data_IF_315528215982
#
_entry.id   IF_315528215982
#
_cell.length_a   1.000
_cell.length_b   1.000
_cell.length_c   1.000
_cell.angle_alpha   90.00
_cell.angle_beta   90.00
_cell.angle_gamma   90.00
#
_symmetry.space_group_name_H-M   'P 1'
#
loop_
_entity.id
_entity.type
_entity.pdbx_description
1 polymer ?
#
# COMPACT_ATOMS: atom_id res chain seq x y z
N UNK A 1 -15.95 -60.68 72.63
CA UNK A 1 -15.37 -60.05 71.72
C UNK A 1 -15.70 -59.28 70.77
N UNK A 2 -15.36 -58.20 70.83
CA UNK A 2 -15.92 -56.75 69.97
C UNK A 2 -15.30 -56.80 68.80
N UNK A 3 -15.51 -56.62 67.70
CA UNK A 3 -15.41 -56.61 66.56
C UNK A 3 -14.48 -55.07 66.04
N UNK A 4 -13.33 -54.58 66.66
CA UNK A 4 -12.81 -52.85 66.15
C UNK A 4 -13.35 -52.51 64.52
N UNK A 5 -13.76 -51.21 64.67
CA UNK A 5 -14.68 -50.74 63.60
C UNK A 5 -13.77 -49.57 62.76
N UNK A 6 -12.36 -49.86 63.05
CA UNK A 6 -11.51 -48.81 62.40
C UNK A 6 -10.49 -49.08 60.89
N UNK A 7 -11.02 -50.46 60.68
CA UNK A 7 -9.82 -50.75 59.55
C UNK A 7 -10.40 -50.51 58.19
N UNK A 8 -9.93 -49.60 57.57
CA UNK A 8 -10.57 -49.35 56.13
C UNK A 8 -10.15 -50.38 55.40
N UNK A 9 -11.41 -51.02 54.59
CA UNK A 9 -11.34 -52.17 53.41
C UNK A 9 -10.08 -52.01 52.33
N UNK A 10 -9.54 -52.98 52.03
CA UNK A 10 -8.72 -53.02 51.23
C UNK A 10 -9.15 -52.81 49.70
N UNK A 11 -10.82 -52.54 49.66
CA UNK A 11 -11.12 -52.72 48.49
C UNK A 11 -11.24 -50.95 48.27
N UNK A 12 -11.38 -50.53 48.89
CA UNK A 12 -11.62 -48.96 49.05
C UNK A 12 -10.47 -48.17 48.73
N UNK A 13 -9.12 -48.67 49.60
CA UNK A 13 -7.83 -48.62 48.80
C UNK A 13 -7.64 -48.38 47.36
N UNK A 14 -7.60 -49.83 47.16
CA UNK A 14 -7.44 -49.48 45.52
C UNK A 14 -8.26 -49.26 44.42
N UNK A 15 -9.62 -48.71 45.14
CA UNK A 15 -10.00 -48.29 44.08
C UNK A 15 -9.87 -46.60 43.96
N UNK A 16 -9.63 -46.14 45.03
CA UNK A 16 -8.64 -44.85 45.32
C UNK A 16 -7.49 -44.63 44.46
N UNK A 17 -6.76 -45.45 44.80
CA UNK A 17 -5.30 -45.96 44.22
C UNK A 17 -5.57 -46.01 41.90
N UNK A 18 -6.46 -46.70 41.82
CA UNK A 18 -7.24 -46.94 40.62
C UNK A 18 -7.55 -45.30 40.00
N UNK A 19 -8.23 -44.66 40.57
CA UNK A 19 -8.88 -42.84 40.11
C UNK A 19 -7.53 -42.17 40.39
N UNK A 20 -6.73 -42.06 41.11
CA UNK A 20 -5.71 -41.39 41.17
C UNK A 20 -4.72 -41.37 40.33
N UNK A 21 -4.32 -42.82 39.82
CA UNK A 21 -3.80 -43.00 38.25
C UNK A 21 -4.26 -42.59 37.54
N UNK A 22 -5.09 -42.87 37.05
CA UNK A 22 -6.49 -42.46 35.66
C UNK A 22 -6.37 -41.17 35.60
N UNK A 23 -6.68 -39.96 36.74
CA UNK A 23 -6.44 -38.50 37.01
C UNK A 23 -5.21 -38.07 36.37
N UNK A 24 -4.00 -38.95 37.14
CA UNK A 24 -2.90 -38.39 36.74
C UNK A 24 -2.11 -38.49 35.06
N UNK A 25 -2.77 -39.59 34.62
CA UNK A 25 -2.88 -39.62 33.17
C UNK A 25 -3.73 -38.25 32.14
N UNK A 26 -5.38 -38.22 32.84
CA UNK A 26 -5.80 -37.14 31.85
C UNK A 26 -5.15 -35.67 32.33
N UNK A 27 -4.62 -35.63 32.89
CA UNK A 27 -3.84 -34.01 33.48
C UNK A 27 -2.57 -34.29 32.76
N UNK A 28 -1.59 -35.52 32.27
CA UNK A 28 -0.55 -35.51 31.24
C UNK A 28 -0.96 -35.29 29.88
N UNK A 29 -2.25 -36.22 29.49
CA UNK A 29 -2.71 -35.65 28.12
C UNK A 29 -3.66 -34.30 27.70
N UNK A 30 -4.08 -33.73 28.66
CA UNK A 30 -4.22 -32.28 28.87
C UNK A 30 -3.45 -31.60 28.67
N UNK A 31 -2.10 -31.61 29.32
CA UNK A 31 -0.61 -30.62 29.57
C UNK A 31 -0.14 -31.12 27.89
N UNK A 32 -0.24 -32.52 27.40
CA UNK A 32 0.28 -32.36 26.50
C UNK A 32 -0.69 -31.68 24.96
N UNK A 33 -1.88 -31.89 25.40
CA UNK A 33 -2.23 -31.25 24.22
C UNK A 33 -2.86 -29.84 23.96
N UNK A 34 -2.55 -29.04 25.27
CA UNK A 34 -2.75 -27.94 25.67
C UNK A 34 -1.16 -27.12 24.87
N UNK A 35 0.29 -27.48 24.83
CA UNK A 35 1.20 -27.98 24.57
C UNK A 35 1.16 -27.73 22.78
N UNK A 36 0.44 -28.86 22.77
CA UNK A 36 0.22 -29.27 21.08
C UNK A 36 -0.51 -28.10 20.43
N UNK A 37 -1.71 -27.62 21.05
CA UNK A 37 -2.72 -26.60 20.48
C UNK A 37 -1.89 -25.13 20.91
N UNK A 38 -0.74 -24.44 21.53
CA UNK A 38 -0.20 -23.95 21.16
C UNK A 38 0.80 -23.89 20.44
N UNK A 39 1.27 -24.72 19.90
CA UNK A 39 2.40 -25.06 19.06
C UNK A 39 1.66 -24.90 17.86
N UNK A 40 0.28 -25.47 17.70
CA UNK A 40 -0.11 -24.99 16.30
C UNK A 40 -0.89 -23.77 16.43
N UNK A 41 -1.35 -22.92 17.03
CA UNK A 41 -1.64 -21.62 17.07
C UNK A 41 -0.47 -20.76 16.54
N UNK A 42 0.62 -20.93 17.32
CA UNK A 42 2.01 -20.37 16.65
C UNK A 42 2.37 -20.35 15.09
N UNK A 43 1.87 -21.50 14.68
CA UNK A 43 2.56 -21.96 13.07
C UNK A 43 1.39 -21.82 12.19
N UNK A 44 0.40 -21.61 12.81
CA UNK A 44 -0.72 -20.66 12.01
C UNK A 44 -0.90 -19.38 11.65
N UNK A 45 0.01 -19.02 12.97
CA UNK A 45 0.34 -16.95 12.75
C UNK A 45 0.83 -17.08 11.88
N UNK A 46 2.00 -18.22 11.77
CA UNK A 46 3.40 -17.73 11.16
C UNK A 46 3.02 -18.15 9.34
N UNK A 47 2.26 -19.02 9.44
CA UNK A 47 1.75 -19.34 7.85
C UNK A 47 1.03 -17.81 7.63
N UNK A 48 -0.21 -17.27 8.26
CA UNK A 48 -0.88 -16.65 7.85
C UNK A 48 -0.45 -15.45 7.58
N UNK A 49 0.59 -14.60 8.35
CA UNK A 49 1.68 -13.65 8.32
C UNK A 49 2.62 -13.69 7.00
N UNK A 50 2.85 -14.94 6.38
CA UNK A 50 3.94 -15.82 5.32
C UNK A 50 3.12 -15.60 4.06
N UNK A 51 1.79 -15.38 4.09
CA UNK A 51 0.50 -15.65 3.06
C UNK A 51 0.27 -14.01 2.78
N UNK A 52 0.33 -13.24 4.15
CA UNK A 52 -0.12 -11.94 3.78
C UNK A 52 0.85 -10.94 2.77
N UNK A 53 2.51 -11.44 3.63
CA UNK A 53 3.80 -11.03 2.59
C UNK A 53 3.93 -11.70 1.40
N UNK A 54 3.53 -12.61 1.21
CA UNK A 54 3.81 -13.40 0.07
C UNK A 54 2.37 -12.52 -1.18
N UNK A 55 0.83 -12.86 -0.24
CA UNK A 55 0.27 -11.70 -1.50
C UNK A 55 0.72 -10.50 -1.71
N UNK A 56 1.10 -9.67 -0.83
CA UNK A 56 1.48 -8.23 -1.28
C UNK A 56 2.76 -8.32 -2.13
N UNK A 57 3.84 -9.34 -2.28
CA UNK A 57 4.43 -9.37 -3.22
C UNK A 57 4.35 -10.05 -4.82
N UNK A 58 2.85 -11.01 -4.52
CA UNK A 58 2.67 -11.14 -5.81
C UNK A 58 1.53 -9.81 -6.17
N UNK A 59 1.01 -8.97 -5.72
CA UNK A 59 -0.37 -8.07 -5.93
C UNK A 59 1.08 -6.94 -6.66
N UNK A 60 2.25 -7.01 -6.23
CA UNK A 60 3.37 -5.91 -6.41
C UNK A 60 4.30 -6.20 -7.67
N UNK A 61 3.97 -7.43 -7.83
CA UNK A 61 4.84 -7.95 -9.55
C UNK A 61 4.02 -8.30 -9.90
N UNK A 62 2.49 -8.53 -9.90
CA UNK A 62 1.34 -8.93 -10.92
C UNK A 62 0.46 -7.52 -10.94
N UNK A 63 1.45 -6.37 -11.00
CA UNK A 63 0.65 -5.19 -11.35
C UNK A 63 0.68 -5.14 -13.09
N UNK A 64 -0.04 -5.14 -13.58
CA UNK A 64 -0.56 -4.38 -15.24
C UNK A 64 0.30 -3.28 -15.49
N UNK A 65 1.08 -3.53 -16.61
CA UNK A 65 1.56 -2.11 -17.52
C UNK A 65 0.94 -1.05 -17.16
N UNK A 66 1.65 -0.25 -16.40
CA UNK A 66 1.27 0.93 -15.78
C UNK A 66 1.15 1.91 -16.84
N UNK A 67 0.35 2.73 -17.29
CA UNK A 67 0.17 3.47 -18.22
C UNK A 67 1.28 5.46 -17.42
N UNK A 68 1.80 5.81 -18.72
CA UNK A 68 1.95 7.39 -18.07
C UNK A 68 1.44 8.12 -18.33
N UNK A 69 0.95 9.52 -17.55
CA UNK A 69 0.79 10.66 -18.02
C UNK A 69 1.56 12.25 -17.60
N UNK A 70 1.33 13.17 -17.82
CA UNK A 70 1.71 14.24 -17.13
C UNK A 70 0.09 15.02 -16.03
N UNK A 71 0.67 15.83 -15.27
CA UNK A 71 -0.72 16.39 -14.38
C UNK A 71 -0.89 17.45 -14.73
N UNK A 72 -1.64 18.08 -15.49
CA UNK A 72 -2.14 19.43 -15.72
C UNK A 72 -2.80 20.14 -14.69
N UNK A 73 -3.78 19.70 -13.14
CA UNK A 73 -4.02 20.18 -12.24
C UNK A 73 -4.80 19.23 -11.57
N UNK A 74 -5.16 19.54 -10.45
CA UNK A 74 -5.40 19.19 -9.17
C UNK A 74 -6.98 19.81 -9.04
N UNK A 75 -8.27 19.02 -8.21
CA UNK A 75 -9.59 19.82 -8.16
C UNK A 75 -9.69 19.08 -6.72
N UNK A 76 -10.60 19.51 -6.00
CA UNK A 76 -11.16 19.57 -4.56
C UNK A 76 -12.07 17.78 -4.43
N UNK A 77 -12.33 17.18 -5.28
CA UNK A 77 -12.62 16.50 -5.07
C UNK A 77 -12.48 15.19 -5.46
N UNK A 78 -10.56 15.19 -5.42
CA UNK A 78 -9.51 14.69 -5.46
C UNK A 78 -9.48 13.54 -6.58
N UNK A 79 -9.95 14.29 -7.73
CA UNK A 79 -9.87 14.29 -9.34
C UNK A 79 -8.72 15.17 -10.09
N UNK A 80 -7.94 14.54 -10.92
CA UNK A 80 -7.05 15.21 -11.51
C UNK A 80 -7.00 15.08 -12.93
N UNK A 81 -6.53 16.36 -13.43
CA UNK A 81 -6.50 16.78 -14.97
C UNK A 81 -5.03 16.15 -15.20
N UNK A 82 -5.27 14.64 -16.27
CA UNK A 82 -3.86 14.34 -17.02
C UNK A 82 -3.73 14.63 -18.11
N UNK A 83 -2.95 14.75 -18.68
CA UNK A 83 -2.59 14.13 -20.56
C UNK A 83 -1.80 13.22 -20.52
N UNK A 84 -2.57 11.91 -20.90
CA UNK A 84 -2.09 10.86 -20.94
C UNK A 84 -2.45 10.62 -22.86
N UNK A 85 -1.71 9.62 -23.10
CA UNK A 85 -2.60 8.89 -24.62
C UNK A 85 -2.58 10.40 -25.74
N UNK A 86 -1.93 11.56 -25.80
CA UNK A 86 -2.16 12.63 -26.67
C UNK A 86 -3.84 13.59 -26.54
N UNK A 87 -4.37 12.67 -24.81
CA UNK A 87 -5.28 13.76 -24.85
C UNK A 87 -5.54 13.92 -23.32
N UNK A 88 -6.35 15.36 -23.05
CA UNK A 88 -6.66 15.56 -21.79
C UNK A 88 -7.43 14.34 -21.44
N UNK A 89 -7.35 14.28 -19.73
CA UNK A 89 -8.32 13.05 -18.96
C UNK A 89 -8.41 13.46 -17.79
N UNK A 90 -9.90 13.78 -16.84
CA UNK A 90 -10.24 13.91 -15.29
C UNK A 90 -9.83 12.18 -15.10
N UNK A 91 -8.97 12.28 -14.12
CA UNK A 91 -9.41 10.96 -13.73
C UNK A 91 -9.27 10.94 -11.94
N UNK A 92 -9.68 10.22 -11.12
CA UNK A 92 -9.87 9.47 -9.74
C UNK A 92 -8.38 9.20 -9.47
N UNK A 93 -8.24 9.38 -7.93
CA UNK A 93 -6.50 9.08 -7.38
C UNK A 93 -7.09 7.81 -6.31
N UNK A 94 -6.10 7.17 -6.15
CA UNK A 94 -6.07 5.88 -5.43
C UNK A 94 -6.56 6.72 -3.80
N UNK A 95 -7.01 6.36 -2.91
CA UNK A 95 -7.45 6.67 -1.90
C UNK A 95 -6.34 6.75 -0.93
N UNK A 96 -5.16 6.16 -1.02
CA UNK A 96 -3.83 6.22 -0.38
C UNK A 96 -2.42 7.54 -0.69
N UNK A 97 -3.12 8.32 -1.73
CA UNK A 97 -2.50 9.41 -2.14
C UNK A 97 -3.11 10.90 -1.95
N UNK A 98 -1.95 11.52 -1.51
CA UNK A 98 -2.61 13.01 -0.98
C UNK A 98 -2.66 14.31 -2.47
N UNK A 99 -3.64 14.25 -2.64
CA UNK A 99 -3.70 15.36 -4.11
C UNK A 99 -3.27 16.52 -4.09
N UNK A 100 -3.34 17.03 -2.74
CA UNK A 100 -2.67 17.96 -1.72
C UNK A 100 -0.96 18.45 -2.19
N UNK A 101 -0.39 17.49 -2.42
CA UNK A 101 0.76 17.77 -2.27
C UNK A 101 1.29 16.99 -4.17
N UNK A 102 0.43 17.18 -5.23
CA UNK A 102 0.67 17.18 -6.42
C UNK A 102 1.04 18.31 -7.13
N UNK A 103 1.86 18.70 -8.00
CA UNK A 103 2.15 19.67 -8.66
C UNK A 103 2.01 19.55 -10.05
N UNK A 104 1.75 20.55 -10.86
CA UNK A 104 1.15 20.27 -12.22
C UNK A 104 2.95 20.36 -13.10
N UNK A 105 2.73 19.11 -13.82
CA UNK A 105 3.85 18.97 -14.83
C UNK A 105 4.36 17.84 -14.07
N UNK A 106 4.18 16.92 -12.85
CA UNK A 106 4.64 15.91 -12.66
C UNK A 106 4.18 15.50 -13.39
N UNK A 107 4.79 13.68 -13.76
CA UNK A 107 4.77 12.69 -14.00
C UNK A 107 3.67 11.66 -13.10
N UNK A 108 2.61 11.05 -13.68
CA UNK A 108 1.68 10.86 -12.85
C UNK A 108 1.97 8.73 -13.85
N UNK A 109 1.75 7.97 -12.52
CA UNK A 109 1.34 6.29 -12.91
C UNK A 109 -0.07 6.17 -13.01
N UNK A 110 -0.72 5.76 -14.18
CA UNK A 110 -2.09 5.05 -14.13
C UNK A 110 -2.15 3.46 -14.27
N UNK A 111 -2.67 3.26 -13.62
CA UNK A 111 -3.17 1.79 -13.18
C UNK A 111 -4.18 1.18 -15.00
N UNK A 112 -4.61 0.03 -15.25
CA UNK A 112 -5.59 -0.37 -16.05
C UNK A 112 -7.05 0.67 -16.12
N UNK A 113 -7.18 0.83 -15.05
CA UNK A 113 -8.80 1.92 -14.67
C UNK A 113 -8.71 3.26 -14.98
N UNK A 114 -7.17 3.47 -15.61
CA UNK A 114 -7.26 4.98 -15.25
C UNK A 114 -7.24 5.84 -13.93
N UNK A 115 -6.89 5.01 -13.39
CA UNK A 115 -6.53 5.50 -12.04
C UNK A 115 -5.06 6.20 -11.22
N UNK A 116 -5.02 7.42 -10.92
CA UNK A 116 -3.85 7.61 -10.52
C UNK A 116 -3.07 7.07 -9.23
N UNK A 117 -2.20 6.01 -9.44
CA UNK A 117 -1.63 5.51 -8.50
C UNK A 117 -0.64 5.71 -7.99
N UNK A 118 0.40 6.74 -8.41
CA UNK A 118 1.72 7.38 -7.83
C UNK A 118 1.58 8.55 -9.13
N UNK A 119 2.13 9.31 -7.76
CA UNK A 119 2.88 10.60 -8.72
C UNK A 119 4.57 10.82 -8.95
N UNK A 120 4.95 10.69 -9.47
CA UNK A 120 6.49 11.01 -9.58
C UNK A 120 7.21 12.14 -9.90
N UNK A 121 8.38 12.50 -10.24
CA UNK A 121 9.43 13.57 -10.60
C UNK A 121 8.99 14.16 -11.76
N UNK A 122 9.47 15.03 -11.96
CA UNK A 122 9.09 15.66 -13.77
C UNK A 122 10.09 15.15 -14.57
N UNK A 123 9.75 14.47 -15.76
CA UNK A 123 10.09 14.44 -16.82
C UNK A 123 11.33 15.14 -16.93
N UNK A 124 12.56 14.60 -17.45
CA UNK A 124 13.60 15.13 -17.33
C UNK A 124 14.35 15.15 -19.05
N UNK A 125 13.62 13.96 -19.86
CA UNK A 125 13.99 13.52 -21.03
C UNK A 125 12.73 14.18 -21.73
N UNK A 126 13.04 15.26 -23.38
CA UNK A 126 11.92 15.59 -23.99
C UNK A 126 12.88 16.56 -24.94
N UNK A 127 11.77 17.37 -25.90
CA UNK A 127 12.32 18.22 -27.09
C UNK A 127 13.07 19.20 -26.22
N UNK A 128 14.22 19.90 -27.16
CA UNK A 128 14.29 21.10 -26.47
C UNK A 128 13.81 22.29 -26.91
N UNK A 129 13.35 23.44 -26.52
CA UNK A 129 12.51 24.21 -27.30
C UNK A 129 12.92 25.79 -26.36
N UNK A 130 13.41 26.80 -27.41
CA UNK A 130 13.53 27.87 -26.55
C UNK A 130 12.58 28.65 -26.31
N UNK A 131 12.63 28.82 -25.23
CA UNK A 131 11.69 30.33 -24.43
C UNK A 131 11.99 31.65 -24.88
N UNK A 132 10.53 31.61 -25.71
CA UNK A 132 10.62 33.46 -25.72
C UNK A 132 9.97 34.26 -25.31
N UNK A 133 8.95 33.92 -24.65
CA UNK A 133 8.18 34.72 -23.88
C UNK A 133 7.24 33.89 -22.71
N UNK A 134 7.26 34.59 -21.58
CA UNK A 134 6.28 34.17 -20.21
C UNK A 134 5.29 35.15 -20.32
N UNK A 135 3.99 34.12 -20.45
CA UNK A 135 2.61 34.93 -20.75
C UNK A 135 2.03 35.77 -19.50
N UNK A 136 1.31 36.47 -19.41
CA UNK A 136 0.91 37.03 -18.46
C UNK A 136 0.15 36.68 -17.34
N UNK A 137 -0.07 35.44 -17.41
CA UNK A 137 -0.49 34.47 -16.52
C UNK A 137 0.95 33.97 -15.63
N UNK A 138 1.99 34.04 -15.62
CA UNK A 138 3.17 33.18 -15.23
C UNK A 138 2.48 32.05 -15.31
N UNK A 139 1.72 31.23 -15.95
CA UNK A 139 1.89 29.80 -16.09
C UNK A 139 1.98 29.26 -17.16
N UNK A 140 2.08 29.98 -18.14
CA UNK A 140 2.23 29.97 -19.72
C UNK A 140 3.46 30.57 -20.49
N UNK A 141 3.88 30.07 -21.82
CA UNK A 141 5.13 30.44 -22.24
C UNK A 141 5.05 30.23 -23.85
N UNK A 142 5.28 31.21 -24.69
CA UNK A 142 5.59 30.87 -26.16
C UNK A 142 6.85 30.39 -25.92
N UNK A 143 6.96 28.97 -26.41
CA UNK A 143 8.52 29.18 -27.03
C UNK A 143 8.39 28.42 -28.75
N UNK A 144 9.94 28.58 -28.94
CA UNK A 144 10.09 27.79 -30.36
C UNK A 144 10.47 26.74 -30.40
N UNK A 145 9.88 25.89 -31.04
CA UNK A 145 10.29 24.44 -30.94
C UNK A 145 10.96 24.32 -32.43
N UNK A 146 11.65 23.55 -32.78
CA UNK A 146 12.60 22.67 -34.06
C UNK A 146 11.65 23.04 -35.23
N UNK A 147 12.87 23.65 -35.94
CA UNK A 147 11.81 24.36 -37.18
C UNK A 147 10.65 25.88 -36.96
N UNK A 148 11.61 26.44 -36.19
CA UNK A 148 11.14 27.66 -35.78
C UNK A 148 9.05 27.99 -35.66
N UNK A 149 9.40 26.96 -35.21
CA UNK A 149 7.46 26.55 -35.21
C UNK A 149 7.13 27.30 -33.17
N UNK A 150 6.45 27.98 -33.24
CA UNK A 150 5.97 29.01 -32.01
C UNK A 150 4.95 28.41 -31.88
N UNK A 151 4.75 28.07 -30.26
CA UNK A 151 4.12 26.98 -29.60
C UNK A 151 3.88 27.40 -27.94
N UNK A 152 2.50 28.24 -27.80
CA UNK A 152 2.11 28.12 -26.36
C UNK A 152 1.89 26.78 -25.57
N UNK A 153 3.24 27.16 -24.12
CA UNK A 153 2.94 25.89 -23.83
C UNK A 153 2.34 26.17 -22.04
N UNK A 154 2.19 25.24 -21.04
CA UNK A 154 2.15 25.70 -19.95
C UNK A 154 3.65 25.16 -19.18
N UNK A 155 3.89 26.52 -18.22
CA UNK A 155 4.72 25.28 -17.35
C UNK A 155 4.54 24.67 -16.13
N UNK A 156 5.36 24.02 -15.96
CA UNK A 156 5.57 22.92 -14.39
C UNK A 156 5.73 23.73 -13.48
N UNK A 157 5.17 23.32 -12.34
CA UNK A 157 5.17 24.26 -11.19
C UNK A 157 6.51 24.93 -11.01
N UNK A 158 8.21 24.08 -10.77
CA UNK A 158 8.76 24.76 -10.38
C UNK A 158 9.55 25.89 -11.41
N UNK A 159 9.66 25.63 -13.01
CA UNK A 159 9.40 27.15 -14.41
C UNK A 159 8.34 27.95 -13.81
N UNK A 160 7.23 27.73 -13.49
CA UNK A 160 6.30 29.08 -13.38
C UNK A 160 6.84 30.02 -11.62
N UNK A 161 7.39 28.81 -11.22
CA UNK A 161 7.94 29.75 -9.87
C UNK A 161 9.18 30.50 -9.95
N UNK A 162 9.93 30.12 -11.05
CA UNK A 162 11.18 30.62 -11.16
C UNK A 162 10.70 31.92 -12.02
N UNK A 163 9.68 31.96 -12.81
CA UNK A 163 9.49 33.32 -13.70
C UNK A 163 8.54 34.02 -12.96
N UNK A 164 7.98 33.67 -11.69
CA UNK A 164 7.94 34.98 -11.11
C UNK A 164 9.07 35.65 -10.28
N UNK A 165 9.59 34.73 -10.04
CA UNK A 165 10.95 35.41 -9.54
C UNK A 165 12.42 36.47 -9.97
N UNK A 166 11.91 36.26 -11.29
CA UNK A 166 12.85 37.10 -12.37
C UNK A 166 11.71 38.13 -13.25
N UNK A 167 11.46 39.62 -12.76
CA UNK A 167 10.57 40.47 -13.46
C UNK A 167 11.56 40.98 -13.89
N UNK A 168 11.82 40.65 -15.22
CA UNK A 168 12.71 40.98 -16.22
C UNK A 168 13.11 42.53 -16.80
#
# INVERSE_FOLDING_TARGET
TEPDPTRPSAASADSSASQATSAAALRERVDALTTRNAKLLETLRDARNQLLTLREEVERLGQPPSGYGVLLGTFEDDTVDVFTSGRKMRLTCSPNLDVATFRTGQTVRLNEALTVVEATEYETVGEISTLREILDDGARALVVGHADEERVVRLAAPLALQASDDPG
#
